data_IF_798242623591
#
_entry.id   IF_798242623591
#
_cell.length_a   1.000
_cell.length_b   1.000
_cell.length_c   1.000
_cell.angle_alpha   90.00
_cell.angle_beta   90.00
_cell.angle_gamma   90.00
#
_symmetry.space_group_name_H-M   'P 1'
#
loop_
_entity.id
_entity.type
_entity.pdbx_description
1 polymer ?
#
# COMPACT_ATOMS: atom_id res chain seq x y z
N UNK A 1 -13.05 10.24 -24.52
CA UNK A 1 -12.24 10.24 -24.74
C UNK A 1 -11.51 10.75 -23.59
N UNK A 2 -10.73 9.83 -22.62
CA UNK A 2 -10.15 10.39 -21.63
C UNK A 2 -9.25 11.90 -21.36
N UNK A 3 -9.93 12.95 -21.33
CA UNK A 3 -8.64 14.33 -21.05
C UNK A 3 -7.52 14.01 -20.19
N UNK A 4 -6.72 14.45 -20.69
CA UNK A 4 -5.61 14.32 -19.64
C UNK A 4 -4.69 16.09 -19.45
N UNK A 5 -4.34 16.85 -18.37
CA UNK A 5 -3.71 17.76 -18.74
C UNK A 5 -2.14 17.33 -18.29
N UNK A 6 -1.31 17.82 -19.73
CA UNK A 6 -0.55 16.91 -20.01
C UNK A 6 0.87 18.17 -19.51
N UNK A 7 0.33 19.47 -18.95
CA UNK A 7 1.23 20.50 -18.65
C UNK A 7 1.36 20.20 -16.72
N UNK A 8 0.29 18.95 -16.36
CA UNK A 8 1.28 18.86 -14.80
C UNK A 8 1.60 17.45 -14.43
N UNK A 9 2.05 16.97 -16.09
CA UNK A 9 3.13 15.61 -15.65
C UNK A 9 4.27 15.71 -15.58
N UNK A 10 5.24 14.92 -14.70
CA UNK A 10 6.08 15.08 -14.42
C UNK A 10 7.32 14.22 -15.24
N UNK A 11 8.48 14.50 -15.55
CA UNK A 11 9.21 13.95 -16.55
C UNK A 11 9.58 12.44 -16.19
N UNK A 12 9.82 11.67 -17.29
CA UNK A 12 9.78 10.12 -16.81
C UNK A 12 11.06 9.74 -16.25
N UNK A 13 12.01 10.73 -16.60
CA UNK A 13 13.60 10.22 -16.15
C UNK A 13 13.27 10.87 -14.70
N UNK A 14 12.70 11.69 -13.85
CA UNK A 14 12.96 11.90 -12.65
C UNK A 14 12.09 11.57 -11.88
N UNK A 15 10.88 11.02 -12.28
CA UNK A 15 9.59 9.92 -12.10
C UNK A 15 10.47 8.45 -11.65
N UNK A 16 11.44 7.87 -12.52
CA UNK A 16 11.48 6.36 -12.46
C UNK A 16 11.50 5.88 -11.52
N UNK A 17 10.70 4.69 -11.70
CA UNK A 17 10.89 3.81 -10.76
C UNK A 17 9.42 4.41 -9.18
N UNK A 18 8.26 5.30 -9.82
CA UNK A 18 7.56 5.69 -9.10
C UNK A 18 5.89 5.21 -10.52
N UNK A 19 5.12 4.86 -9.61
CA UNK A 19 3.97 5.23 -9.98
C UNK A 19 2.96 6.18 -10.70
N UNK A 20 2.71 7.47 -9.64
CA UNK A 20 2.19 8.65 -10.09
C UNK A 20 2.94 9.21 -11.09
N UNK A 21 2.07 10.12 -11.95
CA UNK A 21 2.38 10.52 -13.41
C UNK A 21 3.27 12.03 -12.87
N UNK A 22 2.04 12.55 -11.90
CA UNK A 22 2.04 14.19 -11.57
C UNK A 22 2.42 14.00 -9.67
N UNK A 23 2.75 15.38 -9.68
CA UNK A 23 3.15 15.81 -8.21
C UNK A 23 2.02 17.12 -8.20
N UNK A 24 1.09 17.12 -8.50
CA UNK A 24 0.01 18.22 -8.43
C UNK A 24 -0.27 18.42 -6.97
N UNK A 25 -0.17 19.75 -6.38
CA UNK A 25 -0.55 20.25 -4.99
C UNK A 25 -1.97 19.30 -4.62
N UNK A 26 -2.38 19.10 -2.80
CA UNK A 26 -3.24 18.29 -2.42
C UNK A 26 -4.39 19.36 -2.05
N UNK A 27 -5.50 19.29 -1.79
CA UNK A 27 -6.38 20.04 -1.63
C UNK A 27 -6.26 21.05 -0.18
N UNK A 28 -5.17 20.23 0.63
CA UNK A 28 -4.90 21.14 1.58
C UNK A 28 -3.70 22.43 1.59
N UNK A 29 -3.00 21.89 0.25
CA UNK A 29 -1.65 23.00 0.37
C UNK A 29 -2.49 24.28 -0.03
N UNK A 30 -1.57 25.48 0.70
CA UNK A 30 -1.82 26.83 0.30
C UNK A 30 -1.59 27.77 -0.94
N UNK A 31 -0.55 26.91 -1.60
CA UNK A 31 -0.35 27.59 -2.85
C UNK A 31 -0.32 26.17 -3.58
N UNK A 32 -0.32 26.52 -5.09
CA UNK A 32 -0.31 25.69 -6.02
C UNK A 32 0.70 25.46 -6.78
N UNK A 33 1.69 23.91 -7.01
CA UNK A 33 2.74 23.97 -7.56
C UNK A 33 2.54 23.98 -9.43
N UNK A 34 3.43 24.79 -9.69
CA UNK A 34 3.41 24.71 -11.08
C UNK A 34 4.89 24.50 -11.55
N UNK A 35 5.40 23.33 -11.90
CA UNK A 35 6.56 23.40 -13.05
C UNK A 35 6.24 23.96 -14.51
N UNK A 36 6.81 25.84 -14.66
CA UNK A 36 7.05 26.83 -15.50
C UNK A 36 8.26 26.15 -16.52
N UNK A 37 8.82 26.33 -17.18
CA UNK A 37 10.10 26.10 -18.32
C UNK A 37 9.96 27.52 -18.54
N UNK A 38 10.91 28.22 -17.89
CA UNK A 38 11.31 29.58 -18.32
C UNK A 38 12.07 30.12 -19.56
N UNK A 39 12.46 29.06 -19.63
CA UNK A 39 13.14 28.97 -21.49
C UNK A 39 14.71 28.58 -21.19
N UNK A 40 14.81 28.61 -20.02
CA UNK A 40 16.75 28.28 -19.61
C UNK A 40 16.91 26.81 -19.35
N UNK A 41 16.13 25.66 -19.59
CA UNK A 41 16.27 24.43 -19.99
C UNK A 41 16.32 23.83 -18.10
N UNK A 42 16.11 24.60 -17.09
CA UNK A 42 16.71 24.57 -15.97
C UNK A 42 15.55 23.17 -15.31
N UNK A 43 14.04 23.17 -15.71
CA UNK A 43 13.56 22.07 -15.91
C UNK A 43 13.96 20.74 -15.43
N UNK A 44 15.78 20.46 -17.07
CA UNK A 44 15.83 19.01 -16.64
C UNK A 44 17.51 18.73 -15.59
N UNK A 45 17.50 20.22 -15.13
CA UNK A 45 18.73 20.21 -14.18
C UNK A 45 17.87 19.70 -12.58
N UNK A 46 16.45 19.23 -12.39
CA UNK A 46 15.96 19.06 -11.24
C UNK A 46 16.38 17.85 -11.19
N UNK A 47 16.58 17.00 -9.90
CA UNK A 47 16.81 15.97 -9.36
C UNK A 47 15.51 15.11 -9.76
N UNK A 48 15.98 14.03 -9.28
CA UNK A 48 14.96 12.66 -9.63
C UNK A 48 14.15 12.40 -7.88
N UNK A 49 12.72 12.20 -7.93
CA UNK A 49 12.34 12.01 -7.09
C UNK A 49 12.32 10.59 -5.70
N UNK A 50 13.42 11.26 -4.81
CA UNK A 50 14.08 10.45 -3.94
C UNK A 50 13.06 9.82 -2.98
N UNK A 51 13.17 8.49 -2.24
CA UNK A 51 12.50 8.74 -1.14
C UNK A 51 13.23 9.39 0.25
N UNK A 52 12.41 10.32 0.81
CA UNK A 52 12.55 10.93 2.03
C UNK A 52 11.78 9.97 3.17
N UNK A 53 12.84 10.26 4.75
CA UNK A 53 11.74 9.36 5.50
C UNK A 53 11.91 10.03 7.03
N UNK A 54 10.97 10.57 7.31
CA UNK A 54 11.19 11.34 8.86
C UNK A 54 10.28 10.55 10.24
N UNK A 55 11.03 10.73 10.88
CA UNK A 55 10.73 10.29 12.38
C UNK A 55 9.41 11.20 12.81
N UNK A 56 8.24 10.39 13.19
CA UNK A 56 7.64 10.60 13.90
C UNK A 56 6.81 10.23 15.07
N UNK A 57 6.58 10.83 15.62
CA UNK A 57 6.53 10.34 17.27
C UNK A 57 5.19 10.84 18.01
N UNK A 58 4.35 9.55 17.66
CA UNK A 58 2.57 9.71 17.55
C UNK A 58 2.58 9.68 19.37
N UNK A 59 1.33 10.12 19.62
CA UNK A 59 0.56 9.79 20.71
C UNK A 59 -0.32 8.80 21.05
N UNK A 60 -0.86 8.11 19.59
CA UNK A 60 -1.89 7.28 19.64
C UNK A 60 -1.74 6.29 18.41
N UNK A 61 -1.56 5.21 18.96
CA UNK A 61 -1.64 4.47 16.94
C UNK A 61 -2.44 3.58 16.95
N UNK A 62 -3.53 3.03 17.69
CA UNK A 62 -4.55 2.65 17.40
C UNK A 62 -5.75 3.29 16.81
N UNK A 63 -5.68 3.41 15.47
CA UNK A 63 -6.89 4.10 15.18
C UNK A 63 -8.38 3.16 14.76
N UNK A 64 -9.49 4.14 15.39
CA UNK A 64 -10.64 3.36 14.78
C UNK A 64 -11.70 3.79 13.96
N UNK A 65 -12.26 2.81 13.48
CA UNK A 65 -13.73 2.64 12.21
C UNK A 65 -14.63 2.20 12.60
N UNK A 66 -15.85 2.53 12.39
CA UNK A 66 -16.78 2.49 12.09
C UNK A 66 -17.79 2.14 11.05
N UNK A 67 -17.12 2.32 9.85
CA UNK A 67 -17.55 1.94 8.83
C UNK A 67 -18.09 0.76 8.41
N UNK A 68 -19.52 0.16 8.34
CA UNK A 68 -19.73 -1.01 7.94
C UNK A 68 -19.31 -1.60 6.40
N UNK A 69 -18.45 -0.97 5.93
CA UNK A 69 -17.83 -1.66 4.87
C UNK A 69 -16.82 -2.20 4.97
N UNK A 70 -16.09 -2.49 6.29
CA UNK A 70 -14.72 -2.88 6.26
C UNK A 70 -14.79 -3.70 7.80
N UNK A 71 -14.28 -4.86 7.31
CA UNK A 71 -14.41 -6.36 8.21
C UNK A 71 -13.68 -5.93 9.78
N UNK A 72 -13.16 -4.85 9.68
CA UNK A 72 -12.21 -4.44 11.36
C UNK A 72 -12.07 -2.91 11.58
N UNK A 73 -12.85 -2.92 12.87
CA UNK A 73 -12.57 -1.46 13.60
C UNK A 73 -11.73 -0.97 14.42
N UNK A 74 -10.59 -1.70 14.17
CA UNK A 74 -9.44 -1.13 15.29
C UNK A 74 -8.32 -1.41 13.76
N UNK A 75 -7.19 -0.63 13.47
CA UNK A 75 -6.21 -0.74 12.89
C UNK A 75 -5.37 0.02 13.29
N UNK A 76 -3.30 -0.42 12.63
CA UNK A 76 -2.41 0.33 13.02
C UNK A 76 -1.43 0.20 11.34
N UNK A 77 -1.47 1.29 11.84
CA UNK A 77 -0.23 2.02 10.65
C UNK A 77 1.19 2.61 11.23
N UNK A 78 1.84 1.56 10.86
CA UNK A 78 3.57 2.19 11.10
C UNK A 78 4.18 3.27 10.75
N UNK A 79 3.06 3.56 9.62
CA UNK A 79 4.02 4.57 8.21
C UNK A 79 3.03 5.41 7.92
N UNK A 80 3.45 6.64 7.30
CA UNK A 80 2.47 7.63 6.33
C UNK A 80 3.20 7.52 4.98
N UNK A 81 2.45 7.86 4.12
CA UNK A 81 2.78 7.40 2.93
C UNK A 81 3.45 6.06 2.31
N UNK A 82 3.70 5.86 1.19
CA UNK A 82 4.04 3.83 0.91
C UNK A 82 4.82 3.54 -0.34
N UNK A 83 6.26 3.48 -0.44
CA UNK A 83 7.31 3.38 -1.04
C UNK A 83 6.77 2.52 -2.24
N UNK A 84 5.74 2.01 -2.40
CA UNK A 84 5.60 0.88 -3.09
C UNK A 84 4.58 1.59 -4.77
N UNK A 85 4.45 2.66 -3.84
CA UNK A 85 3.74 4.02 -5.36
C UNK A 85 2.76 3.10 -5.94
N UNK A 86 1.78 2.13 -5.33
CA UNK A 86 0.82 1.82 -6.28
C UNK A 86 0.31 2.74 -6.91
N UNK A 87 -0.33 2.83 -8.19
CA UNK A 87 -1.12 3.94 -8.59
C UNK A 87 -2.07 3.78 -8.32
N UNK A 88 -3.41 3.22 -7.90
CA UNK A 88 -4.72 2.81 -7.61
C UNK A 88 -4.60 2.63 -6.05
N UNK A 89 -3.94 2.81 -5.17
CA UNK A 89 -3.70 3.28 -4.03
C UNK A 89 -4.78 4.45 -3.32
N UNK A 90 -5.98 3.84 -2.64
CA UNK A 90 -6.78 4.79 -2.21
C UNK A 90 -6.87 5.59 -1.08
N UNK A 91 -5.45 5.32 -0.21
CA UNK A 91 -4.51 6.17 0.63
C UNK A 91 -4.03 7.60 -0.14
N UNK A 92 -3.74 7.68 -1.19
CA UNK A 92 -3.06 8.30 -2.02
C UNK A 92 -3.67 9.57 -1.17
N UNK A 93 -5.08 9.88 -1.27
CA UNK A 93 -5.88 11.15 -1.20
C UNK A 93 -5.40 11.41 0.49
N UNK A 94 -4.98 10.68 1.55
CA UNK A 94 -4.52 11.11 2.85
C UNK A 94 -3.60 11.55 3.48
N UNK A 95 -2.68 11.18 2.28
CA UNK A 95 -1.37 12.51 2.39
C UNK A 95 -1.81 14.26 1.92
N UNK A 96 -2.56 14.51 1.16
CA UNK A 96 -3.24 15.90 1.52
C UNK A 96 -2.88 16.42 2.91
N UNK A 97 -3.62 15.82 3.72
CA UNK A 97 -3.62 16.30 5.37
C UNK A 97 -1.81 16.52 5.58
N UNK A 98 -1.13 16.10 5.37
CA UNK A 98 0.11 16.19 5.18
C UNK A 98 0.49 17.51 5.02
N UNK A 99 -0.32 18.26 4.17
CA UNK A 99 0.23 19.18 3.34
C UNK A 99 1.11 18.63 1.80
N UNK A 100 0.81 17.32 1.25
CA UNK A 100 1.53 17.08 0.24
C UNK A 100 0.33 16.38 -0.73
N UNK A 101 1.43 16.05 -2.00
CA UNK A 101 0.58 15.76 -3.07
C UNK A 101 0.58 14.11 -2.88
N UNK A 102 -1.03 13.85 -3.12
CA UNK A 102 -1.41 11.91 -3.25
C UNK A 102 -0.40 12.01 -4.23
N UNK A 103 0.29 12.51 -5.32
CA UNK A 103 1.08 11.99 -6.41
C UNK A 103 2.29 11.43 -5.64
N UNK A 104 3.63 11.89 -6.52
CA UNK A 104 5.17 11.57 -5.78
C UNK A 104 5.15 11.60 -4.47
N UNK A 105 4.74 12.70 -4.21
CA UNK A 105 5.00 13.01 -2.49
C UNK A 105 4.51 12.14 -1.62
N UNK A 106 3.19 10.91 -1.93
CA UNK A 106 2.68 9.84 -1.29
C UNK A 106 3.99 8.96 -1.08
N UNK A 107 4.52 8.90 -2.64
CA UNK A 107 5.67 7.49 -2.94
C UNK A 107 6.93 7.70 -2.02
N UNK A 108 6.73 9.06 -1.69
CA UNK A 108 8.19 10.13 -1.48
C UNK A 108 8.71 10.62 -0.48
N UNK A 109 7.57 11.34 0.20
CA UNK A 109 7.68 11.95 1.31
C UNK A 109 7.40 10.93 2.60
N UNK A 110 7.93 9.94 3.25
CA UNK A 110 7.28 8.98 4.14
C UNK A 110 7.79 9.46 5.45
N UNK A 111 6.80 8.62 6.24
CA UNK A 111 6.87 9.36 8.09
C UNK A 111 6.73 7.63 8.45
N UNK A 112 7.81 7.68 9.50
CA UNK A 112 8.46 6.53 10.25
C UNK A 112 7.77 6.65 11.97
N UNK A 113 6.91 6.05 12.28
CA UNK A 113 6.71 6.37 13.51
C UNK A 113 7.12 5.74 14.59
N UNK A 114 8.23 6.29 14.70
CA UNK A 114 9.47 5.98 15.69
C UNK A 114 9.06 4.78 17.36
N UNK A 115 8.26 5.55 17.99
CA UNK A 115 7.66 5.22 19.15
C UNK A 115 6.40 4.19 18.83
N UNK A 116 6.21 3.45 18.34
CA UNK A 116 4.61 3.14 17.53
C UNK A 116 5.00 1.82 18.09
N UNK A 117 5.85 1.15 19.11
CA UNK A 117 6.03 -0.25 19.82
C UNK A 117 5.07 0.45 21.56
N UNK A 118 5.91 1.45 21.72
CA UNK A 118 6.01 1.43 23.20
C UNK A 118 4.22 2.19 23.24
N UNK A 119 4.06 3.20 22.38
CA UNK A 119 2.65 3.46 22.46
C UNK A 119 1.51 3.08 22.15
N UNK A 120 1.60 1.55 21.49
CA UNK A 120 0.85 0.19 21.58
C UNK A 120 0.69 -0.54 22.93
N UNK A 121 2.12 -0.80 23.97
CA UNK A 121 2.07 -1.46 25.11
C UNK A 121 1.59 -0.60 25.84
N UNK A 122 1.41 1.01 25.86
CA UNK A 122 0.59 1.99 27.12
C UNK A 122 -1.16 1.82 26.38
N UNK A 123 -1.25 1.61 24.95
CA UNK A 123 -2.88 1.66 24.85
C UNK A 123 -3.50 0.45 24.86
N UNK A 124 -2.88 -0.64 24.88
CA UNK A 124 -3.12 -2.09 25.11
C UNK A 124 -3.58 -2.15 26.71
N UNK A 125 -2.50 -1.34 27.32
CA UNK A 125 -2.37 -1.43 29.35
C UNK A 125 -3.51 -0.78 29.77
N UNK A 126 -4.87 0.05 28.92
CA UNK A 126 -5.42 1.12 29.62
C UNK A 126 -6.41 0.15 29.82
N UNK A 127 -7.05 0.85 31.40
CA UNK A 127 -7.77 -0.01 31.82
C UNK A 127 -9.64 0.20 30.59
N UNK A 128 -10.16 -1.32 30.77
CA UNK A 128 -11.12 -0.79 29.98
C UNK A 128 -11.20 -1.14 28.61
N UNK A 129 -9.52 -1.77 27.93
CA UNK A 129 -9.01 -2.23 26.84
C UNK A 129 -9.98 -3.41 26.71
N UNK A 130 -10.58 -3.74 25.29
CA UNK A 130 -10.77 -4.86 24.96
C UNK A 130 -10.02 -5.28 23.81
N UNK A 131 -9.61 -6.47 23.43
CA UNK A 131 -9.17 -6.99 22.21
C UNK A 131 -9.91 -7.04 21.48
N UNK A 132 -10.00 -6.49 20.17
CA UNK A 132 -10.55 -7.46 18.90
C UNK A 132 -9.41 -7.02 17.85
N UNK A 133 -9.40 -7.95 16.89
CA UNK A 133 -8.07 -8.26 15.78
C UNK A 133 -7.75 -6.51 15.53
N UNK A 134 -6.61 -6.28 15.11
CA UNK A 134 -6.15 -5.26 15.25
C UNK A 134 -5.61 -5.72 13.15
N UNK A 135 -6.07 -4.63 12.29
CA UNK A 135 -5.32 -5.04 10.59
C UNK A 135 -4.00 -3.79 10.74
N UNK A 136 -3.37 -4.79 10.33
CA UNK A 136 -1.82 -4.16 10.00
C UNK A 136 -2.08 -3.49 8.75
N UNK A 137 -1.51 -2.37 8.84
CA UNK A 137 -1.34 -1.86 7.21
C UNK A 137 -2.41 -1.82 6.75
N UNK A 138 -3.48 -0.87 6.74
CA UNK A 138 -4.59 -0.86 6.36
C UNK A 138 -4.69 0.35 5.30
N UNK A 139 -4.11 1.43 5.32
CA UNK A 139 -3.51 2.92 4.40
C UNK A 139 -2.27 2.66 4.09
N UNK A 140 -1.08 1.77 4.51
CA UNK A 140 0.04 1.50 4.42
C UNK A 140 1.01 0.42 4.35
N UNK A 141 1.47 -0.02 3.52
CA UNK A 141 2.03 -1.33 3.47
C UNK A 141 2.64 -1.67 4.42
N UNK A 142 3.06 -2.28 5.58
CA UNK A 142 3.21 -2.06 6.90
C UNK A 142 5.02 -2.80 6.77
N UNK A 143 5.01 -3.63 5.20
CA UNK A 143 6.47 -3.92 4.87
C UNK A 143 7.00 -3.39 3.59
N UNK A 144 6.60 -2.19 3.35
CA UNK A 144 7.25 -1.17 2.21
C UNK A 144 8.48 -1.16 2.49
N UNK A 145 9.46 -1.00 1.66
CA UNK A 145 11.34 -0.93 1.65
C UNK A 145 11.51 -0.33 2.97
N UNK A 146 11.20 0.94 3.56
CA UNK A 146 12.02 1.40 4.40
C UNK A 146 11.69 0.53 5.92
N UNK A 147 10.77 -0.62 5.32
CA UNK A 147 10.35 -1.51 7.01
C UNK A 147 11.69 -2.33 7.52
N UNK A 148 12.86 -2.41 6.32
CA UNK A 148 14.02 -3.08 6.07
C UNK A 148 15.01 -2.37 7.24
N UNK A 149 15.06 -0.65 7.76
CA UNK A 149 15.53 -0.49 8.45
C UNK A 149 15.03 0.13 9.33
N UNK A 150 13.91 0.56 9.43
CA UNK A 150 12.91 0.86 10.12
C UNK A 150 12.43 0.07 11.83
N UNK A 151 12.16 -1.40 11.53
CA UNK A 151 11.54 -2.37 11.50
C UNK A 151 10.47 -2.13 12.82
N UNK A 152 9.36 -1.63 12.14
CA UNK A 152 8.71 -0.94 13.36
C UNK A 152 7.41 -2.30 12.88
N UNK A 153 6.90 -2.72 12.41
CA UNK A 153 6.37 -4.11 11.41
C UNK A 153 6.96 -5.24 12.31
N UNK A 154 7.86 -5.22 12.66
CA UNK A 154 8.32 -6.35 13.48
C UNK A 154 7.84 -5.90 15.15
N UNK A 155 8.14 -4.80 15.57
CA UNK A 155 8.41 -4.43 16.82
C UNK A 155 6.78 -4.53 17.03
N UNK A 156 5.91 -3.80 16.74
CA UNK A 156 4.75 -4.26 17.00
C UNK A 156 4.05 -5.70 16.91
N UNK A 157 4.50 -6.20 16.04
CA UNK A 157 4.16 -8.28 15.67
C UNK A 157 4.97 -8.71 17.74
N UNK A 158 5.89 -8.23 17.99
CA UNK A 158 6.88 -8.53 19.53
C UNK A 158 5.40 -8.04 20.57
N UNK A 159 5.21 -6.82 20.32
CA UNK A 159 4.29 -6.48 21.91
C UNK A 159 3.12 -7.56 21.51
N UNK A 160 1.94 -7.38 20.34
CA UNK A 160 0.88 -8.53 19.87
C UNK A 160 1.04 -9.96 20.42
N UNK A 161 2.50 -10.63 20.27
CA UNK A 161 2.92 -11.68 20.57
C UNK A 161 3.08 -11.69 22.00
N UNK A 162 3.87 -10.95 22.68
CA UNK A 162 4.00 -10.69 24.18
C UNK A 162 2.53 -10.60 24.98
N UNK A 163 1.60 -10.02 24.55
CA UNK A 163 0.51 -9.75 25.19
C UNK A 163 -0.86 -10.30 24.60
N UNK A 164 -0.56 -11.73 23.70
CA UNK A 164 -1.44 -12.83 23.10
C UNK A 164 -2.68 -11.68 22.14
N UNK A 165 -2.35 -10.60 21.75
CA UNK A 165 -3.21 -9.84 21.12
C UNK A 165 -3.37 -10.13 19.32
N UNK A 166 -4.94 -10.44 19.39
CA UNK A 166 -5.47 -10.99 17.75
C UNK A 166 -4.91 -9.65 16.80
N UNK A 167 -4.02 -10.31 15.66
CA UNK A 167 -3.82 -9.07 14.43
C UNK A 167 -4.15 -9.37 13.54
N UNK A 168 -4.63 -9.01 11.73
CA UNK A 168 -4.69 -9.51 10.42
C UNK A 168 -3.55 -8.29 10.01
N UNK A 169 -2.83 -9.26 9.00
CA UNK A 169 -1.57 -8.71 8.33
C UNK A 169 -2.67 -8.44 6.60
N UNK A 170 -2.15 -6.70 6.16
CA UNK A 170 -1.78 -7.11 4.89
C UNK A 170 -0.58 -6.65 3.68
N UNK A 171 -0.29 -7.15 3.54
CA UNK A 171 0.43 -6.76 2.43
C UNK A 171 1.15 -6.97 0.82
N UNK A 172 1.84 -6.38 0.33
CA UNK A 172 2.35 -6.68 -1.34
C UNK A 172 3.72 -7.10 -1.11
N UNK A 173 4.47 -7.00 -0.05
CA UNK A 173 5.81 -7.56 0.03
C UNK A 173 6.04 -8.61 0.60
N UNK A 174 7.23 -9.34 0.29
CA UNK A 174 7.55 -10.41 0.30
C UNK A 174 8.29 -10.38 1.70
N UNK A 175 8.52 -9.25 1.77
CA UNK A 175 9.57 -8.81 3.14
C UNK A 175 8.54 -9.44 4.33
N UNK A 176 7.57 -9.79 4.68
CA UNK A 176 7.27 -10.33 5.75
C UNK A 176 7.43 -11.71 6.24
N UNK A 177 8.11 -12.18 5.39
CA UNK A 177 8.60 -13.90 5.40
C UNK A 177 9.74 -13.34 6.37
N UNK A 178 10.39 -12.33 6.46
CA UNK A 178 11.63 -11.45 7.85
C UNK A 178 11.00 -12.16 9.10
N UNK A 179 9.50 -12.12 9.12
CA UNK A 179 8.97 -12.35 10.44
C UNK A 179 7.77 -13.73 11.08
N UNK A 180 8.53 -14.22 10.18
CA UNK A 180 7.98 -16.18 10.09
C UNK A 180 8.02 -16.21 11.38
N UNK A 181 8.99 -16.26 12.21
CA UNK A 181 9.29 -17.03 13.55
C UNK A 181 8.13 -16.37 14.51
N UNK A 182 8.10 -14.84 14.34
CA UNK A 182 6.93 -14.69 15.55
C UNK A 182 5.56 -15.14 15.01
N UNK A 183 5.58 -15.16 13.72
CA UNK A 183 4.04 -14.65 12.67
C UNK A 183 3.96 -16.21 12.88
N UNK A 184 4.25 -17.31 13.24
CA UNK A 184 4.41 -18.84 13.59
C UNK A 184 3.99 -19.30 14.82
N UNK A 185 4.56 -18.30 16.37
CA UNK A 185 4.07 -18.45 16.83
C UNK A 185 2.69 -18.01 17.49
N UNK A 186 2.29 -16.91 16.91
CA UNK A 186 0.90 -16.39 16.92
C UNK A 186 0.07 -17.34 16.48
N UNK A 187 0.23 -17.73 14.97
CA UNK A 187 -0.68 -18.96 14.56
C UNK A 187 -1.23 -20.13 15.16
N UNK A 188 -0.27 -20.03 15.60
CA UNK A 188 -0.19 -21.83 16.79
C UNK A 188 -1.17 -21.58 18.05
N UNK A 189 -1.24 -19.91 18.03
CA UNK A 189 -2.55 -19.67 19.17
C UNK A 189 -3.81 -19.20 18.22
N UNK A 190 -3.62 -18.95 17.05
CA UNK A 190 -5.16 -18.66 16.41
C UNK A 190 -5.06 -17.43 16.55
N UNK A 191 -3.72 -16.19 16.55
CA UNK A 191 -4.00 -15.02 16.69
C UNK A 191 -3.14 -14.12 15.70
N UNK A 192 -2.92 -14.71 14.31
CA UNK A 192 -2.74 -14.28 13.31
C UNK A 192 -3.17 -14.58 11.98
N UNK A 193 -3.54 -14.06 11.17
CA UNK A 193 -3.63 -14.20 9.63
C UNK A 193 -3.25 -13.18 9.06
N UNK A 194 -2.99 -13.80 7.72
CA UNK A 194 -1.63 -12.62 6.78
C UNK A 194 -2.70 -12.72 5.13
N UNK A 195 -2.64 -11.78 4.93
CA UNK A 195 -3.22 -11.27 3.48
C UNK A 195 -2.17 -10.86 2.69
N UNK A 196 -1.47 -11.78 1.69
CA UNK A 196 -0.64 -11.44 0.53
C UNK A 196 -1.62 -10.74 -0.77
N UNK A 197 -1.71 -9.95 -1.00
CA UNK A 197 -2.05 -9.18 -2.65
C UNK A 197 -1.29 -9.39 -3.93
N UNK A 198 -1.75 -9.99 -4.55
CA UNK A 198 -1.29 -10.39 -5.93
C UNK A 198 -2.29 -9.98 -6.66
N UNK A 199 -2.17 -8.82 -7.49
CA UNK A 199 -3.29 -8.14 -8.22
C UNK A 199 -3.22 -8.23 -9.48
N UNK A 200 -1.93 -9.08 -10.01
CA UNK A 200 -2.18 -9.55 -11.58
C UNK A 200 -0.68 -10.69 -11.42
N UNK A 201 -0.74 -11.20 -12.37
CA UNK A 201 0.42 -12.58 -12.10
C UNK A 201 1.52 -11.52 -13.61
N UNK A 202 0.80 -11.08 -14.59
CA UNK A 202 2.06 -10.47 -15.76
C UNK A 202 2.77 -9.15 -14.87
N UNK A 203 4.38 -10.00 -15.03
CA UNK A 203 4.99 -9.02 -14.36
C UNK A 203 5.46 -7.23 -14.75
N UNK A 204 4.67 -7.60 -16.30
CA UNK A 204 5.11 -5.94 -17.31
C UNK A 204 3.58 -5.39 -16.36
N UNK A 205 2.36 -5.85 -16.48
CA UNK A 205 1.17 -5.02 -15.28
C UNK A 205 1.86 -4.67 -14.32
N UNK A 206 2.09 -5.17 -13.32
CA UNK A 206 2.49 -5.56 -11.80
C UNK A 206 3.75 -3.84 -12.15
N UNK A 207 4.46 -4.04 -12.62
CA UNK A 207 5.72 -3.26 -12.63
C UNK A 207 5.00 -2.03 -13.02
N UNK A 208 4.28 -1.69 -13.64
CA UNK A 208 3.76 -0.73 -13.91
C UNK A 208 2.65 -0.03 -12.78
N UNK A 209 1.68 -1.04 -12.13
CA UNK A 209 0.57 -0.48 -11.39
C UNK A 209 1.64 -0.22 -10.00
N UNK A 210 2.63 -1.00 -9.74
CA UNK A 210 3.16 -1.00 -8.67
C UNK A 210 4.72 -1.40 -8.11
N UNK A 211 5.40 -0.20 -9.00
CA UNK A 211 6.74 -0.63 -9.48
C UNK A 211 7.39 -0.81 -8.62
N UNK A 212 7.54 -0.50 -6.81
CA UNK A 212 8.40 -1.26 -5.66
C UNK A 212 7.83 -1.69 -5.10
N UNK A 213 6.69 -2.32 -5.18
CA UNK A 213 6.40 -3.66 -4.61
C UNK A 213 6.89 -4.96 -4.70
N UNK A 214 7.06 -6.37 -4.10
CA UNK A 214 7.83 -7.22 -4.72
C UNK A 214 6.95 -8.25 -5.86
N UNK A 215 7.81 -8.78 -7.06
CA UNK A 215 7.54 -9.07 -7.83
C UNK A 215 6.06 -10.18 -7.57
N UNK A 216 5.09 -10.57 -8.71
CA UNK A 216 4.02 -11.41 -8.55
C UNK A 216 4.41 -13.07 -8.19
N UNK A 217 5.51 -13.55 -8.77
CA UNK A 217 6.22 -14.85 -8.24
C UNK A 217 6.71 -14.91 -6.76
N UNK A 218 7.57 -13.70 -6.31
CA UNK A 218 8.06 -13.32 -4.92
C UNK A 218 6.75 -13.33 -3.55
N UNK A 219 5.33 -12.75 -4.46
CA UNK A 219 3.95 -12.71 -3.82
C UNK A 219 3.74 -14.02 -3.55
N UNK A 220 3.85 -14.80 -4.61
CA UNK A 220 3.08 -16.52 -4.36
C UNK A 220 4.19 -17.48 -3.73
N UNK A 221 6.00 -17.47 -3.87
CA UNK A 221 6.79 -17.48 -2.75
C UNK A 221 6.78 -17.19 -1.54
N UNK A 222 6.15 -15.72 -1.12
CA UNK A 222 5.50 -15.62 0.47
C UNK A 222 4.68 -16.35 0.90
N UNK A 223 3.56 -16.92 0.45
CA UNK A 223 2.48 -17.08 0.81
C UNK A 223 2.56 -18.76 0.93
N UNK A 224 3.74 -19.55 -0.33
CA UNK A 224 4.41 -20.69 0.16
C UNK A 224 5.20 -21.02 1.47
N UNK A 225 6.08 -20.07 1.78
CA UNK A 225 6.56 -19.57 2.88
C UNK A 225 5.82 -19.47 4.13
N UNK A 226 5.31 -18.68 4.65
CA UNK A 226 4.16 -18.55 5.44
C UNK A 226 2.89 -19.63 5.51
N UNK A 227 2.20 -20.34 4.82
CA UNK A 227 1.93 -22.20 4.88
C UNK A 227 2.55 -22.76 5.29
N UNK A 228 3.86 -22.90 4.84
CA UNK A 228 4.95 -24.11 5.20
C UNK A 228 5.43 -24.03 6.42
N UNK A 229 4.81 -22.71 7.31
CA UNK A 229 5.51 -22.36 8.70
C UNK A 229 4.45 -22.61 9.37
N UNK A 230 2.86 -22.66 8.48
CA UNK A 230 1.84 -22.90 9.28
C UNK A 230 1.22 -21.54 10.14
N UNK A 231 0.99 -20.79 9.22
CA UNK A 231 0.63 -19.47 9.27
C UNK A 231 -0.44 -19.42 8.20
N UNK A 232 -1.59 -18.78 8.83
CA UNK A 232 -3.33 -18.72 7.69
C UNK A 232 -2.86 -18.25 6.58
N UNK A 233 -2.92 -17.86 5.84
CA UNK A 233 -2.85 -17.03 4.35
C UNK A 233 -3.89 -16.83 3.52
N UNK A 234 -4.34 -15.56 3.48
CA UNK A 234 -5.43 -15.12 2.23
C UNK A 234 -5.02 -14.46 1.17
N UNK A 235 -5.23 -14.95 -0.14
CA UNK A 235 -4.70 -14.16 -1.25
C UNK A 235 -5.79 -13.05 -0.91
N UNK A 236 -5.24 -11.79 -1.54
CA UNK A 236 -6.19 -10.91 -1.81
C UNK A 236 -5.90 -10.51 -3.47
N UNK A 237 -6.64 -10.55 -3.71
CA UNK A 237 -6.95 -10.32 -5.55
C UNK A 237 -7.61 -8.64 -5.64
N UNK A 238 -6.79 -7.33 -4.70
CA UNK A 238 -7.36 -6.85 -5.26
C UNK A 238 -5.92 -5.24 -4.94
N UNK A 239 -6.62 -4.77 -6.23
CA UNK A 239 -7.79 -4.23 -6.52
C UNK A 239 -8.15 -5.11 -7.86
N UNK A 240 -9.50 -5.67 -8.36
CA UNK A 240 -9.76 -5.93 -9.59
C UNK A 240 -9.98 -4.70 -10.31
N UNK A 241 -9.18 -4.87 -11.48
CA UNK A 241 -9.64 -3.46 -12.81
C UNK A 241 -10.32 -4.08 -13.59
N UNK A 242 -11.12 -3.54 -13.97
CA UNK A 242 -12.22 -4.84 -15.27
C UNK A 242 -11.61 -4.19 -16.37
N UNK A 243 -11.41 -4.62 -17.08
CA UNK A 243 -10.49 -4.50 -18.93
C UNK A 243 -8.98 -4.70 -18.53
N UNK A 244 -8.80 -4.70 -17.40
CA UNK A 244 -7.13 -4.83 -17.26
C UNK A 244 -6.82 -6.22 -16.45
N UNK A 245 -7.06 -6.37 -15.62
CA UNK A 245 -6.63 -7.50 -14.39
C UNK A 245 -7.70 -8.89 -14.26
N UNK A 246 -8.91 -8.28 -14.82
CA UNK A 246 -9.79 -9.34 -14.00
C UNK A 246 -9.85 -10.76 -14.83
N UNK A 247 -9.30 -11.01 -15.72
CA UNK A 247 -9.23 -12.02 -16.88
C UNK A 247 -8.38 -12.87 -15.74
N UNK A 248 -7.36 -12.89 -15.02
CA UNK A 248 -6.54 -13.35 -14.23
C UNK A 248 -7.01 -14.16 -12.92
N UNK A 249 -7.97 -13.63 -12.31
CA UNK A 249 -8.80 -13.89 -11.16
C UNK A 249 -8.40 -15.84 -10.76
N UNK A 250 -8.69 -16.45 -11.60
CA UNK A 250 -8.68 -17.44 -11.76
C UNK A 250 -7.56 -18.04 -11.64
N UNK A 251 -6.39 -17.62 -12.55
CA UNK A 251 -5.50 -17.94 -12.91
C UNK A 251 -4.70 -17.86 -11.44
N UNK A 252 -4.92 -16.93 -10.59
CA UNK A 252 -4.35 -15.82 -9.39
C UNK A 252 -5.01 -16.85 -8.62
N UNK A 253 -5.86 -17.87 -8.29
CA UNK A 253 -6.56 -18.31 -7.29
C UNK A 253 -5.78 -19.28 -7.08
N UNK A 254 -5.71 -19.98 -8.57
CA UNK A 254 -5.42 -20.98 -8.54
C UNK A 254 -3.32 -21.66 -8.00
N UNK A 255 -2.59 -20.58 -8.17
CA UNK A 255 -1.72 -20.26 -8.41
C UNK A 255 -1.62 -20.14 -6.53
N UNK A 256 -2.25 -19.38 -6.04
CA UNK A 256 -2.33 -18.73 -4.54
C UNK A 256 -2.98 -20.43 -3.77
N UNK A 257 -3.57 -21.20 -4.47
CA UNK A 257 -4.04 -22.20 -3.39
C UNK A 257 -3.17 -23.21 -3.70
N UNK A 258 -2.11 -23.67 -4.95
CA UNK A 258 -0.89 -24.29 -5.10
C UNK A 258 0.14 -23.98 -3.87
N UNK A 259 0.55 -22.60 -3.69
CA UNK A 259 1.13 -22.16 -3.11
C UNK A 259 0.64 -22.12 -1.05
N UNK A 260 -0.63 -22.88 -0.99
CA UNK A 260 -0.87 -22.85 0.34
C UNK A 260 -1.78 -22.08 0.94
N UNK A 261 -2.80 -20.84 0.18
CA UNK A 261 -3.49 -20.34 0.84
C UNK A 261 -4.75 -20.91 0.85
N UNK A 262 -5.33 -20.52 2.61
CA UNK A 262 -6.91 -20.97 2.70
C UNK A 262 -7.63 -20.39 2.47
N UNK A 263 -7.76 -19.25 2.01
CA UNK A 263 -8.63 -18.28 1.65
C UNK A 263 -8.38 -17.36 0.71
N UNK A 264 -9.92 -16.74 -0.04
CA UNK A 264 -9.14 -15.37 -0.90
C UNK A 264 -10.09 -14.57 -0.84
N UNK A 265 -10.08 -13.07 -1.06
CA UNK A 265 -10.39 -12.24 -0.58
C UNK A 265 -10.30 -11.37 -2.03
N UNK A 266 -11.23 -10.39 -2.55
CA UNK A 266 -10.91 -9.30 -3.16
C UNK A 266 -11.66 -7.73 -3.48
N UNK A 267 -11.18 -7.04 -3.83
CA UNK A 267 -11.95 -5.59 -3.71
C UNK A 267 -12.40 -5.14 -5.14
N UNK A 268 -13.28 -4.77 -5.71
CA UNK A 268 -13.36 -4.13 -7.13
C UNK A 268 -12.46 -2.26 -6.61
N UNK A 269 -12.02 -2.12 -8.05
CA UNK A 269 -11.53 -0.69 -7.38
C UNK A 269 -12.09 0.56 -7.38
N UNK A 270 -11.37 1.08 -6.73
CA UNK A 270 -12.10 2.44 -6.36
C UNK A 270 -11.67 3.60 -6.16
N UNK A 271 -11.96 4.60 -6.72
CA UNK A 271 -10.92 6.26 -7.35
C UNK A 271 -11.50 7.27 -6.31
N UNK A 272 -11.09 7.06 -4.86
CA UNK A 272 -11.81 8.28 -4.49
C UNK A 272 -11.18 9.96 -5.03
N UNK A 273 -11.49 10.78 -5.11
CA UNK A 273 -10.96 11.96 -4.58
C UNK A 273 -9.73 12.49 -5.73
N UNK A 274 -8.45 12.94 -5.85
CA UNK A 274 -7.44 12.71 -6.64
C UNK A 274 -6.89 11.79 -7.01
N UNK A 275 -7.21 10.56 -6.68
CA UNK A 275 -6.88 9.39 -7.43
C UNK A 275 -7.49 9.01 -8.63
N UNK A 276 -8.81 9.69 -8.73
CA UNK A 276 -9.02 9.57 -10.32
C UNK A 276 -8.51 10.13 -11.45
N UNK A 277 -8.11 11.05 -11.81
CA UNK A 277 -6.87 11.98 -11.56
C UNK A 277 -5.59 11.02 -11.89
N UNK A 278 -5.32 11.16 -11.15
CA UNK A 278 -3.54 10.09 -11.34
C UNK A 278 -3.93 8.44 -11.89
N UNK A 279 -4.80 7.97 -11.82
CA UNK A 279 -5.23 6.46 -12.17
C UNK A 279 -5.37 7.00 -13.66
N UNK A 280 -6.37 8.03 -14.44
CA UNK A 280 -6.47 8.22 -15.71
C UNK A 280 -5.28 8.63 -16.67
N UNK A 281 -4.45 9.80 -15.87
CA UNK A 281 -3.13 9.85 -16.15
C UNK A 281 -2.31 9.01 -16.54
N UNK A 282 -1.84 7.60 -15.48
CA UNK A 282 -1.33 6.40 -15.37
C UNK A 282 -2.05 5.69 -16.63
N UNK A 283 -2.99 5.38 -16.58
CA UNK A 283 -3.72 4.59 -17.45
C UNK A 283 -3.80 5.42 -18.84
N UNK A 284 -3.82 6.62 -19.75
CA UNK A 284 -3.22 7.27 -20.65
C UNK A 284 -2.34 6.85 -21.81
N UNK A 285 -0.99 6.78 -20.28
CA UNK A 285 0.41 6.62 -20.62
C UNK A 285 0.78 5.23 -20.66
N UNK A 286 0.09 4.25 -20.38
CA UNK A 286 0.69 3.31 -20.20
C UNK A 286 -0.12 2.02 -20.86
N UNK A 287 -1.92 2.57 -21.18
CA UNK A 287 -2.38 1.75 -21.41
C UNK A 287 -3.55 2.36 -22.82
N UNK A 288 -3.23 3.03 -23.54
CA UNK A 288 -4.14 4.05 -24.40
C UNK A 288 -5.47 3.58 -25.22
N UNK A 289 -4.88 2.05 -25.42
CA UNK A 289 -6.02 1.38 -26.36
C UNK A 289 -6.92 1.48 -25.70
N UNK A 290 -7.01 0.49 -24.12
CA UNK A 290 -8.00 0.28 -23.04
C UNK A 290 -8.44 1.65 -21.98
N UNK A 291 -7.84 2.21 -21.84
CA UNK A 291 -8.02 3.62 -21.01
C UNK A 291 -10.02 4.24 -20.92
N UNK A 292 -10.31 4.47 -22.29
CA UNK A 292 -11.44 4.34 -22.13
C UNK A 292 -12.58 3.46 -21.61
N UNK A 293 -12.40 2.39 -22.02
CA UNK A 293 -13.38 1.24 -22.28
C UNK A 293 -13.14 1.03 -19.74
N UNK A 294 -11.96 0.93 -19.44
CA UNK A 294 -11.36 0.43 -18.18
C UNK A 294 -12.43 1.74 -17.40
N UNK A 295 -12.17 3.25 -17.24
CA UNK A 295 -12.77 3.99 -16.75
C UNK A 295 -13.98 3.93 -17.07
N UNK A 296 -15.17 3.85 -18.25
CA UNK A 296 -16.59 3.27 -18.03
C UNK A 296 -16.60 2.33 -17.40
N UNK A 297 -15.78 1.05 -17.51
CA UNK A 297 -16.51 -0.16 -15.92
C UNK A 297 -15.79 -0.04 -14.55
N UNK A 298 -15.47 1.44 -14.37
CA UNK A 298 -14.87 2.02 -13.07
C UNK A 298 -16.21 2.68 -12.60
N UNK A 299 -16.78 3.89 -13.22
CA UNK A 299 -17.19 4.70 -12.76
C UNK A 299 -19.01 4.22 -12.40
#
# INVERSE_FOLDING_TARGET
>A
MVDVDTDTLVDRARRRGRGAQSNVSGRFEATGRVETDDGWGSLGDLDRFRTETQIEHVRSIISRNDSPDISFDQSINPYRGCEHGCIYCYARPGHAYLGHSPGLDFETKLYAKGNAADVLVSELSKKGYVAKTIALGAVTDPYQPIERTYQLSRRILEVMEATSHPVGIVTKSHLVTRDIDILARLARRNLVRVGISVTTLDTRVARLMEPRAATPSRRVKAIERLAEAGVPVTVMTAPIIPGLNDHEIESILTSARTAGAESAAYVLLRLPLELKTLFQEWLVENFPDRANRVIQLVQ
#
